data_IF_388217118362
#
_entry.id   IF_388217118362
#
_cell.length_a   1.000
_cell.length_b   1.000
_cell.length_c   1.000
_cell.angle_alpha   90.00
_cell.angle_beta   90.00
_cell.angle_gamma   90.00
#
_symmetry.space_group_name_H-M   'P 1'
#
loop_
_entity.id
_entity.type
_entity.pdbx_description
1 polymer ?
#
# COMPACT_ATOMS: atom_id res chain seq x y z
N UNK A 1 -83.61 -23.88 -15.70
CA UNK A 1 -83.21 -25.59 -15.35
C UNK A 1 -81.38 -24.98 -15.40
N UNK A 2 -81.29 -25.26 -14.37
CA UNK A 2 -80.16 -26.03 -13.36
C UNK A 2 -79.03 -26.22 -14.89
N UNK A 3 -77.67 -25.76 -14.49
CA UNK A 3 -76.44 -25.99 -12.76
C UNK A 3 -75.16 -25.54 -12.80
N UNK A 4 -75.19 -24.88 -11.67
CA UNK A 4 -74.17 -24.09 -11.19
C UNK A 4 -72.73 -25.53 -11.38
N UNK A 5 -71.68 -24.99 -11.69
CA UNK A 5 -70.68 -25.39 -11.35
C UNK A 5 -69.41 -24.97 -10.74
N UNK A 6 -69.19 -24.38 -9.56
CA UNK A 6 -67.62 -23.98 -8.81
C UNK A 6 -66.88 -24.95 -8.68
N UNK A 7 -65.92 -25.06 -9.36
CA UNK A 7 -64.76 -25.68 -9.06
C UNK A 7 -63.76 -24.95 -8.29
N UNK A 8 -63.73 -24.86 -7.17
CA UNK A 8 -62.64 -24.90 -5.51
C UNK A 8 -61.68 -25.46 -6.17
N UNK A 9 -60.76 -24.49 -6.88
CA UNK A 9 -59.40 -25.24 -6.71
C UNK A 9 -58.69 -25.36 -5.37
N UNK A 10 -58.50 -26.19 -4.81
CA UNK A 10 -57.98 -26.65 -3.57
C UNK A 10 -56.40 -26.96 -3.89
N UNK A 11 -55.85 -26.05 -3.65
CA UNK A 11 -54.21 -25.83 -3.85
C UNK A 11 -53.54 -26.43 -2.44
N UNK A 12 -53.01 -27.81 -3.12
CA UNK A 12 -52.74 -28.14 -1.82
C UNK A 12 -51.43 -27.89 -0.29
N UNK A 13 -51.73 -28.23 0.18
CA UNK A 13 -50.70 -27.43 1.30
C UNK A 13 -49.25 -27.71 1.22
N UNK A 14 -48.85 -28.70 0.32
CA UNK A 14 -47.42 -29.18 -0.01
C UNK A 14 -46.83 -27.72 -0.98
N UNK A 15 -47.69 -26.78 -2.14
CA UNK A 15 -47.25 -26.09 -3.06
C UNK A 15 -46.87 -24.54 -2.50
N UNK A 16 -47.51 -24.39 -0.89
CA UNK A 16 -47.74 -23.49 0.03
C UNK A 16 -45.83 -23.15 1.06
N UNK A 17 -45.84 -24.60 1.17
CA UNK A 17 -44.64 -24.66 1.74
C UNK A 17 -43.08 -24.24 0.70
N UNK A 18 -43.32 -24.90 -0.84
CA UNK A 18 -42.50 -24.86 -1.63
C UNK A 18 -42.17 -23.43 -1.90
N UNK A 19 -43.06 -22.78 -1.98
CA UNK A 19 -43.30 -21.47 -2.61
C UNK A 19 -42.40 -20.48 -1.92
N UNK A 20 -43.03 -20.69 0.14
CA UNK A 20 -42.09 -20.05 1.25
C UNK A 20 -40.92 -20.30 1.00
N UNK A 21 -40.44 -21.57 0.96
CA UNK A 21 -39.51 -21.84 0.71
C UNK A 21 -37.86 -21.32 -0.19
N UNK A 22 -38.45 -20.97 -1.37
CA UNK A 22 -38.10 -20.15 -2.69
C UNK A 22 -37.52 -19.07 -2.45
N UNK A 23 -39.03 -18.48 -1.72
CA UNK A 23 -39.06 -16.82 -1.18
C UNK A 23 -38.17 -16.33 -0.45
N UNK A 24 -37.68 -17.95 0.51
CA UNK A 24 -36.46 -17.19 1.34
C UNK A 24 -35.10 -17.63 1.01
N UNK A 25 -35.12 -18.32 0.18
CA UNK A 25 -33.61 -18.46 -0.52
C UNK A 25 -33.57 -17.55 -1.57
N UNK A 26 -34.27 -16.85 -1.97
CA UNK A 26 -34.10 -15.49 -2.88
C UNK A 26 -34.02 -14.15 -2.14
N UNK A 27 -34.29 -14.24 -0.75
CA UNK A 27 -33.92 -13.32 -0.10
C UNK A 27 -33.12 -13.58 0.24
N UNK A 28 -32.67 -14.17 0.59
CA UNK A 28 -30.88 -14.72 1.16
C UNK A 28 -29.70 -14.54 -0.03
N UNK A 29 -29.78 -14.87 -1.10
CA UNK A 29 -29.39 -14.26 -2.10
C UNK A 29 -28.89 -12.86 -2.42
N UNK A 30 -29.99 -11.77 -2.21
CA UNK A 30 -29.68 -10.36 -2.23
C UNK A 30 -29.80 -9.64 -0.87
N UNK A 31 -28.91 -10.28 0.29
CA UNK A 31 -28.20 -9.79 1.15
C UNK A 31 -27.34 -9.05 0.63
N UNK A 32 -27.58 -7.07 0.52
CA UNK A 32 -26.18 -6.18 -0.13
C UNK A 32 -25.15 -7.15 0.62
N UNK A 33 -23.69 -7.31 -0.02
CA UNK A 33 -22.22 -7.06 0.78
C UNK A 33 -22.58 -6.51 1.43
N UNK A 34 -22.71 -6.45 2.71
CA UNK A 34 -22.14 -5.18 3.87
C UNK A 34 -20.31 -5.28 3.59
N UNK A 35 -20.06 -4.32 2.76
CA UNK A 35 -18.45 -4.06 2.48
C UNK A 35 -17.82 -3.28 4.05
N UNK A 36 -17.21 -4.58 4.47
CA UNK A 36 -16.63 -4.38 5.64
C UNK A 36 -16.04 -3.04 5.22
N UNK A 37 -15.69 -1.83 6.44
CA UNK A 37 -15.25 -0.97 6.90
C UNK A 37 -13.53 -1.08 6.64
N UNK A 38 -12.93 -0.50 5.70
CA UNK A 38 -11.80 -0.47 5.86
C UNK A 38 -11.21 -0.39 7.03
N UNK A 39 -9.65 -1.19 6.20
CA UNK A 39 -8.73 -1.83 8.08
C UNK A 39 -8.39 -0.05 8.12
N UNK A 40 -8.21 0.00 9.46
CA UNK A 40 -7.30 1.26 10.54
C UNK A 40 -6.04 1.67 9.63
N UNK A 41 -5.40 0.75 9.33
CA UNK A 41 -3.69 0.94 8.46
C UNK A 41 -4.32 1.04 7.16
N UNK A 42 -5.00 0.44 6.24
CA UNK A 42 -5.59 1.15 4.88
C UNK A 42 -5.73 2.41 5.07
N UNK A 43 -6.81 3.07 6.15
CA UNK A 43 -6.99 4.57 6.47
C UNK A 43 -5.88 5.34 6.38
N UNK A 44 -5.16 4.94 7.36
CA UNK A 44 -4.01 5.58 7.54
C UNK A 44 -2.81 5.72 6.88
N UNK A 45 -2.35 4.99 5.92
CA UNK A 45 -1.10 4.48 4.46
C UNK A 45 -2.45 5.30 3.72
N UNK A 46 -3.24 5.16 2.84
CA UNK A 46 -3.87 5.93 1.83
C UNK A 46 -3.41 7.73 2.46
N UNK A 47 -4.00 8.29 3.58
CA UNK A 47 -3.32 9.57 4.03
C UNK A 47 -2.21 10.11 4.15
N UNK A 48 -1.22 8.71 3.97
CA UNK A 48 0.44 8.75 4.01
C UNK A 48 0.63 8.82 2.77
N UNK A 49 0.13 8.17 1.71
CA UNK A 49 0.07 8.19 0.11
C UNK A 49 -0.21 8.73 -0.78
N UNK A 50 -1.35 9.66 -0.09
CA UNK A 50 -2.19 10.32 -1.10
C UNK A 50 -1.54 11.39 -2.35
N UNK A 51 -1.50 11.03 -3.76
CA UNK A 51 -0.56 11.85 -4.70
C UNK A 51 -1.08 13.37 -4.86
N UNK A 52 -2.03 13.68 -4.14
CA UNK A 52 -2.09 14.89 -4.26
C UNK A 52 -1.56 15.79 -3.20
N UNK A 53 -1.45 15.20 -1.66
CA UNK A 53 -0.83 15.71 -0.46
C UNK A 53 0.79 15.46 -0.72
N UNK A 54 1.10 14.38 -1.79
CA UNK A 54 2.89 14.27 -2.00
C UNK A 54 3.30 15.79 -2.51
N UNK A 55 2.47 15.61 -3.57
CA UNK A 55 2.34 16.78 -4.30
C UNK A 55 2.40 18.05 -4.31
N UNK A 56 2.15 18.08 -2.94
CA UNK A 56 2.03 19.54 -2.23
C UNK A 56 3.69 19.98 -1.01
N UNK A 57 4.48 18.58 -1.12
CA UNK A 57 5.24 18.94 0.29
C UNK A 57 6.74 19.66 -1.18
N UNK A 58 7.20 20.93 -0.46
CA UNK A 58 7.88 21.83 -1.00
C UNK A 58 9.33 21.47 -0.42
N UNK A 59 9.44 21.11 1.10
CA UNK A 59 10.72 20.94 1.50
C UNK A 59 11.56 19.68 0.67
N UNK A 60 12.65 19.41 0.67
CA UNK A 60 13.40 18.15 1.04
C UNK A 60 13.45 17.58 1.91
N UNK A 61 13.38 16.05 1.77
CA UNK A 61 12.65 14.89 2.76
C UNK A 61 11.87 14.96 3.87
N UNK A 62 10.31 15.68 3.12
CA UNK A 62 9.08 15.64 3.75
C UNK A 62 8.42 14.37 3.28
N UNK A 63 9.03 13.55 2.48
CA UNK A 63 8.52 12.12 2.40
C UNK A 63 8.74 11.20 3.52
N UNK A 64 10.24 11.58 4.11
CA UNK A 64 11.09 10.61 4.89
C UNK A 64 10.39 10.05 6.07
N UNK A 65 9.50 11.06 7.15
CA UNK A 65 8.93 10.57 7.89
C UNK A 65 7.53 9.48 7.47
N UNK A 66 7.11 9.65 6.24
CA UNK A 66 6.26 9.11 5.81
C UNK A 66 6.36 8.01 5.60
N UNK A 67 7.49 7.73 4.79
CA UNK A 67 7.47 5.91 4.57
C UNK A 67 7.85 5.60 6.28
N UNK A 68 8.59 6.01 7.24
CA UNK A 68 8.59 5.50 8.45
C UNK A 68 7.07 5.07 8.61
N UNK A 69 6.42 5.90 9.01
CA UNK A 69 4.77 5.16 9.66
C UNK A 69 4.07 4.44 8.62
N UNK A 70 4.77 4.45 7.15
CA UNK A 70 3.83 3.78 6.51
C UNK A 70 4.61 2.24 6.80
N UNK A 71 5.49 2.16 7.15
CA UNK A 71 6.25 1.10 7.85
C UNK A 71 5.51 0.44 8.87
N UNK A 72 5.11 1.23 10.05
CA UNK A 72 4.67 0.96 11.60
C UNK A 72 3.19 0.46 11.04
N UNK A 73 2.82 1.19 9.79
CA UNK A 73 0.81 0.63 9.85
C UNK A 73 1.00 -0.33 9.34
N UNK A 74 1.96 -1.07 8.26
CA UNK A 74 2.09 -2.07 7.86
C UNK A 74 2.47 -3.19 8.88
N UNK A 75 3.77 -3.13 9.56
CA UNK A 75 3.90 -4.09 10.36
C UNK A 75 2.29 -4.12 11.85
N UNK A 76 2.36 -3.42 12.10
CA UNK A 76 0.83 -3.19 13.08
C UNK A 76 -0.20 -4.17 12.20
N UNK A 77 -0.29 -3.95 10.96
CA UNK A 77 -1.33 -4.81 10.06
C UNK A 77 -1.25 -6.03 10.20
N UNK A 78 0.12 -6.80 9.71
CA UNK A 78 0.48 -7.71 10.12
C UNK A 78 0.82 -8.31 11.53
N UNK A 79 0.55 -7.67 12.30
CA UNK A 79 0.26 -8.60 13.84
C UNK A 79 -1.19 -8.60 14.09
N UNK A 80 -1.96 -7.74 13.27
CA UNK A 80 -3.37 -8.28 13.35
C UNK A 80 -3.75 -9.23 12.79
N UNK A 81 -3.39 -9.82 11.70
CA UNK A 81 -3.50 -10.73 11.04
C UNK A 81 -3.36 -10.27 9.69
N UNK A 82 -3.65 -8.67 9.46
CA UNK A 82 -4.07 -8.35 7.76
C UNK A 82 -2.50 -8.93 6.84
N UNK A 83 -2.96 -9.12 5.78
CA UNK A 83 -1.83 -8.89 4.79
C UNK A 83 -1.76 -7.81 4.33
N UNK A 84 -0.07 -7.24 4.41
CA UNK A 84 0.20 -6.05 3.50
C UNK A 84 -0.23 -5.64 2.35
N UNK A 85 -0.32 -6.67 1.53
CA UNK A 85 -0.63 -6.51 0.20
C UNK A 85 -2.10 -5.73 -0.04
N UNK A 86 -3.09 -6.75 0.85
CA UNK A 86 -4.54 -6.35 1.09
C UNK A 86 -4.50 -5.07 1.31
N UNK A 87 -4.01 -4.65 2.59
CA UNK A 87 -4.10 -3.34 2.82
C UNK A 87 -3.54 -2.11 2.16
N UNK A 88 -2.48 -2.61 1.31
CA UNK A 88 -1.78 -1.52 0.18
C UNK A 88 -3.04 -1.32 -1.40
N UNK A 89 -3.77 -2.28 -1.41
CA UNK A 89 -4.48 -2.33 -2.46
C UNK A 89 -6.01 -1.82 -1.52
N UNK A 90 -6.22 -1.82 -0.69
CA UNK A 90 -7.31 -1.12 -0.18
C UNK A 90 -7.11 0.35 0.11
N UNK A 91 -6.11 0.51 0.64
CA UNK A 91 -5.32 2.13 0.60
C UNK A 91 -5.37 2.58 -0.69
N UNK A 92 -5.01 1.87 -1.69
CA UNK A 92 -4.74 2.81 -3.02
C UNK A 92 -6.49 3.06 -3.65
N UNK A 93 -7.52 1.82 -2.83
CA UNK A 93 -8.98 2.40 -3.88
C UNK A 93 -9.40 3.32 -2.89
N UNK A 94 -8.89 3.66 -1.59
CA UNK A 94 -9.57 5.37 -1.02
C UNK A 94 -8.55 5.94 -1.82
N UNK A 95 -7.64 6.18 -2.14
CA UNK A 95 -6.95 7.43 -3.49
C UNK A 95 -7.11 7.15 -4.45
N UNK A 96 -8.12 6.62 -4.60
CA UNK A 96 -8.72 6.43 -6.21
C UNK A 96 -7.37 5.79 -7.11
N UNK A 97 -6.34 5.29 -6.71
CA UNK A 97 -5.37 4.57 -7.63
C UNK A 97 -5.13 3.62 -7.60
N UNK A 98 -6.09 2.65 -7.53
CA UNK A 98 -6.35 1.26 -7.48
C UNK A 98 -6.38 1.14 -9.12
N UNK A 99 -5.82 0.14 -9.62
CA UNK A 99 -5.10 -0.44 -11.16
C UNK A 99 -4.44 0.26 -11.96
N UNK A 100 -3.56 1.23 -11.31
CA UNK A 100 -2.33 2.12 -11.72
C UNK A 100 -1.33 1.75 -11.63
N UNK A 101 -0.38 2.29 -12.31
CA UNK A 101 1.02 1.85 -12.30
C UNK A 101 1.85 2.13 -11.05
N UNK A 102 1.06 3.59 -10.80
CA UNK A 102 1.64 4.41 -9.55
C UNK A 102 1.65 3.56 -8.02
N UNK A 103 -0.03 3.24 -7.87
CA UNK A 103 -0.11 2.47 -6.92
C UNK A 103 0.64 1.56 -7.16
N UNK A 104 0.82 0.62 -8.15
CA UNK A 104 1.89 -0.77 -7.97
C UNK A 104 3.17 -0.41 -7.42
N UNK A 105 3.91 0.47 -7.99
CA UNK A 105 4.98 1.64 -7.45
C UNK A 105 5.31 1.40 -5.77
N UNK A 106 3.98 2.66 -5.61
CA UNK A 106 3.70 2.44 -4.00
C UNK A 106 4.01 1.15 -3.52
N UNK A 107 3.02 0.64 -3.50
CA UNK A 107 3.08 -1.07 -3.05
C UNK A 107 3.57 -1.90 -2.99
N UNK A 108 4.61 -1.77 -3.99
CA UNK A 108 6.25 -2.46 -4.07
C UNK A 108 6.89 -1.88 -3.38
N UNK A 109 7.29 -0.70 -3.38
CA UNK A 109 8.15 -0.22 -2.22
C UNK A 109 7.98 -0.16 -0.56
N UNK A 110 6.92 -0.39 -0.21
CA UNK A 110 6.12 -0.04 1.20
C UNK A 110 6.15 -1.63 1.07
N UNK A 111 6.24 -2.68 0.68
CA UNK A 111 6.36 -4.04 0.85
C UNK A 111 7.68 -4.31 1.22
N UNK A 112 8.71 -4.25 -0.32
CA UNK A 112 10.25 -4.02 0.43
C UNK A 112 10.76 -3.55 1.55
N UNK A 113 10.09 -2.22 1.82
CA UNK A 113 10.59 -1.31 3.02
C UNK A 113 10.24 -1.99 4.20
N UNK A 114 8.86 -2.63 4.28
CA UNK A 114 8.25 -3.48 5.46
C UNK A 114 9.42 -4.87 5.63
N UNK A 115 9.81 -5.09 4.73
CA UNK A 115 10.94 -6.72 4.66
C UNK A 115 12.55 -6.86 5.02
N UNK A 116 12.66 -4.80 4.93
CA UNK A 116 13.99 -4.37 4.93
C UNK A 116 13.97 -3.98 6.57
N UNK A 117 13.07 -3.55 7.11
CA UNK A 117 12.75 -3.39 8.33
C UNK A 117 12.80 -4.68 9.08
N UNK A 118 12.23 -5.44 9.12
CA UNK A 118 11.98 -6.98 9.35
C UNK A 118 13.94 -7.37 9.57
N UNK A 119 14.30 -7.13 8.54
CA UNK A 119 15.70 -7.63 8.82
C UNK A 119 16.38 -7.09 9.51
N UNK A 120 16.64 -5.96 9.23
CA UNK A 120 18.08 -5.30 9.95
C UNK A 120 16.99 -5.19 11.52
N UNK A 121 15.85 -5.80 12.22
CA UNK A 121 15.37 -5.97 13.11
C UNK A 121 14.71 -4.23 13.81
N UNK A 122 13.86 -3.84 12.88
CA UNK A 122 13.37 -2.48 12.92
C UNK A 122 12.40 -2.56 14.08
N UNK A 123 11.19 -3.90 14.09
CA UNK A 123 10.40 -3.74 14.66
C UNK A 123 10.22 -4.20 15.89
N UNK A 124 11.39 -4.04 16.77
CA UNK A 124 10.97 -3.94 18.41
C UNK A 124 10.07 -2.63 18.65
N UNK A 125 10.07 -3.09 20.33
CA UNK A 125 8.40 -2.21 21.26
C UNK A 125 9.39 -0.61 20.64
N UNK A 126 10.33 -0.17 21.13
CA UNK A 126 11.17 1.26 20.77
C UNK A 126 10.86 1.42 19.61
N UNK A 127 11.36 0.62 18.38
CA UNK A 127 11.51 0.67 16.84
C UNK A 127 10.57 1.00 16.59
N UNK A 128 9.11 0.41 16.83
CA UNK A 128 7.75 0.80 16.54
C UNK A 128 7.38 2.27 17.24
N UNK A 129 7.52 2.56 18.36
CA UNK A 129 7.45 3.88 18.61
C UNK A 129 7.91 4.69 18.23
N UNK A 130 9.18 4.94 17.53
CA UNK A 130 9.88 5.15 16.74
C UNK A 130 9.39 5.70 15.29
N UNK A 131 8.96 4.57 14.51
CA UNK A 131 8.38 4.44 13.53
C UNK A 131 6.93 5.75 12.88
N UNK A 132 6.36 4.81 14.47
CA UNK A 132 4.82 5.38 14.81
C UNK A 132 4.92 7.03 14.60
N UNK A 133 5.92 7.62 14.95
CA UNK A 133 6.48 8.79 14.98
C UNK A 133 6.94 9.76 14.04
N UNK A 134 7.09 8.26 13.12
CA UNK A 134 8.03 8.97 11.59
C UNK A 134 9.69 9.01 11.82
N UNK A 135 10.10 8.44 12.77
CA UNK A 135 11.14 8.60 13.12
C UNK A 135 11.96 7.57 12.74
N UNK A 136 13.49 7.50 12.31
CA UNK A 136 14.09 6.26 12.03
C UNK A 136 14.69 5.78 13.37
N UNK A 137 14.14 4.39 13.18
CA UNK A 137 14.41 3.40 14.38
C UNK A 137 15.84 2.78 14.41
N UNK A 138 16.20 2.01 15.65
CA UNK A 138 17.29 1.84 15.86
C UNK A 138 17.38 0.37 14.94
N UNK A 139 18.72 0.01 14.25
CA UNK A 139 18.84 -1.53 14.12
C UNK A 139 18.80 -2.24 14.82
N UNK A 140 18.76 -3.37 15.61
CA UNK A 140 18.81 -4.47 16.25
C UNK A 140 19.39 -5.52 15.80
N UNK A 141 19.61 -6.21 14.11
CA UNK A 141 20.08 -7.26 13.92
C UNK A 141 21.30 -6.86 12.94
N UNK A 142 22.27 -7.91 12.80
CA UNK A 142 23.15 -8.29 11.64
C UNK A 142 24.25 -7.08 11.74
N UNK A 143 25.42 -6.63 10.82
CA UNK A 143 26.40 -5.84 10.72
C UNK A 143 25.84 -4.09 11.31
N UNK A 144 25.02 -3.95 11.09
CA UNK A 144 24.64 -2.36 11.14
C UNK A 144 23.76 -1.99 12.43
N UNK A 145 24.36 -3.24 12.97
CA UNK A 145 23.23 -3.30 14.58
C UNK A 145 23.54 -1.56 15.21
N UNK A 146 22.82 -1.38 16.31
CA UNK A 146 23.11 -0.09 16.92
C UNK A 146 23.37 1.43 16.20
N UNK A 147 23.30 1.25 14.70
CA UNK A 147 22.82 2.06 13.75
C UNK A 147 21.51 2.70 14.12
N UNK A 148 20.89 3.38 12.92
CA UNK A 148 19.76 4.33 12.78
C UNK A 148 19.61 3.73 11.16
N UNK A 149 18.13 3.89 11.37
CA UNK A 149 17.56 3.15 9.40
C UNK A 149 17.06 4.58 9.05
N UNK A 150 17.41 5.01 8.33
CA UNK A 150 17.15 6.62 7.50
C UNK A 150 16.64 6.02 6.44
N UNK A 151 15.63 6.46 5.35
CA UNK A 151 15.03 6.91 4.16
C UNK A 151 16.44 7.71 3.52
N UNK A 152 16.21 6.50 2.60
CA UNK A 152 17.38 7.85 1.39
C UNK A 152 16.71 7.36 -0.06
N UNK A 153 17.37 8.20 -0.93
CA UNK A 153 16.49 7.99 -2.64
C UNK A 153 16.92 7.17 -2.83
N UNK A 154 16.23 5.76 -3.67
CA UNK A 154 16.63 4.87 -4.46
C UNK A 154 17.53 5.33 -5.83
N UNK A 155 16.48 6.32 -6.37
CA UNK A 155 17.56 7.41 -7.71
C UNK A 155 17.54 8.53 -7.07
N UNK A 156 18.54 9.04 -7.19
CA UNK A 156 18.89 10.58 -6.84
C UNK A 156 17.91 11.37 -7.12
N UNK A 157 17.25 12.36 -6.43
CA UNK A 157 16.48 13.44 -6.76
C UNK A 157 17.73 14.38 -7.38
N UNK A 158 18.77 14.41 -7.04
CA UNK A 158 19.79 15.57 -7.87
C UNK A 158 19.47 14.71 -9.78
N UNK A 159 19.38 13.96 -10.01
CA UNK A 159 18.87 13.58 -11.46
C UNK A 159 17.21 13.77 -11.63
N UNK A 160 16.81 13.20 -10.97
CA UNK A 160 15.11 13.06 -11.25
C UNK A 160 14.71 14.38 -10.33
N UNK A 161 14.17 15.38 -10.25
CA UNK A 161 13.77 16.26 -9.21
C UNK A 161 12.14 16.23 -9.27
N UNK A 162 11.81 15.44 -10.03
CA UNK A 162 10.16 14.77 -10.34
C UNK A 162 9.29 13.40 -8.91
N UNK A 163 10.84 13.32 -8.48
CA UNK A 163 10.67 12.20 -7.64
C UNK A 163 11.25 12.60 -6.41
N UNK A 164 11.11 13.72 -6.18
CA UNK A 164 11.27 14.34 -4.78
C UNK A 164 9.79 14.20 -3.84
N UNK A 165 9.92 13.65 -2.73
CA UNK A 165 8.96 13.00 -2.05
C UNK A 165 8.42 12.11 -2.10
N UNK A 166 8.19 11.81 -3.73
CA UNK A 166 8.12 10.17 -3.89
C UNK A 166 8.17 8.97 -3.13
N UNK A 167 7.34 8.47 -2.54
CA UNK A 167 7.30 7.64 -1.14
C UNK A 167 7.66 6.07 -1.86
N UNK A 168 7.47 6.00 -3.05
CA UNK A 168 7.69 4.62 -4.16
C UNK A 168 9.70 5.18 -4.41
N UNK A 169 10.06 6.18 -4.21
CA UNK A 169 11.45 6.24 -4.33
C UNK A 169 12.11 5.85 -3.45
N UNK A 170 11.46 5.62 -2.18
CA UNK A 170 12.47 5.76 -1.15
C UNK A 170 12.49 4.30 -0.01
N UNK A 171 13.89 4.04 -0.16
CA UNK A 171 14.16 3.07 0.97
C UNK A 171 14.94 3.23 2.37
N UNK A 172 14.76 2.13 3.18
CA UNK A 172 15.53 2.33 4.18
C UNK A 172 16.80 1.87 4.21
N UNK A 173 17.74 2.39 4.62
CA UNK A 173 19.06 2.08 4.78
C UNK A 173 19.87 2.58 6.17
N UNK A 174 20.79 1.52 6.63
CA UNK A 174 21.96 1.86 7.58
C UNK A 174 22.51 3.24 7.28
N UNK A 175 22.51 4.44 8.05
CA UNK A 175 23.20 5.37 8.16
C UNK A 175 24.70 5.30 7.40
N UNK A 176 25.32 4.63 7.59
CA UNK A 176 26.84 4.36 7.15
C UNK A 176 26.45 4.04 5.48
N UNK A 177 25.61 2.77 5.44
CA UNK A 177 25.85 2.75 3.71
C UNK A 177 24.76 4.48 3.10
N UNK A 178 23.69 4.74 3.54
CA UNK A 178 23.58 5.78 2.67
C UNK A 178 24.62 6.70 2.58
N UNK A 179 25.37 7.11 3.15
CA UNK A 179 26.60 7.78 3.56
C UNK A 179 27.38 7.71 2.42
N UNK A 180 27.90 6.46 2.57
CA UNK A 180 29.08 5.84 1.23
C UNK A 180 27.87 5.64 -0.22
N UNK A 181 26.52 5.90 -0.36
CA UNK A 181 25.94 5.51 -1.62
C UNK A 181 25.99 7.00 -1.84
N UNK A 182 25.79 7.82 -1.16
CA UNK A 182 25.77 9.32 -1.65
C UNK A 182 24.30 9.74 -3.07
N UNK A 183 24.92 10.31 -3.89
CA UNK A 183 24.41 10.66 -5.05
C UNK A 183 24.79 9.69 -6.33
N UNK A 184 25.49 8.85 -5.99
CA UNK A 184 25.78 7.48 -6.87
C UNK A 184 24.63 6.21 -7.76
N UNK A 185 24.52 6.54 -8.88
CA UNK A 185 23.37 5.67 -9.52
C UNK A 185 24.08 4.17 -9.48
N UNK A 186 23.03 3.05 -8.56
CA UNK A 186 23.69 2.18 -8.46
C UNK A 186 22.79 1.11 -9.45
N UNK A 187 22.59 -0.31 -9.87
CA UNK A 187 22.52 -0.90 -11.05
C UNK A 187 21.37 -1.34 -11.00
N UNK A 188 20.49 -1.16 -9.46
CA UNK A 188 19.18 -1.40 -9.10
C UNK A 188 18.42 -0.05 -9.33
N UNK A 189 19.13 1.31 -8.94
CA UNK A 189 18.32 3.14 -9.51
C UNK A 189 18.42 2.36 -10.57
N UNK A 190 19.13 1.78 -11.81
CA UNK A 190 19.03 2.18 -12.95
C UNK A 190 17.66 0.83 -13.65
N UNK A 191 17.78 -0.01 -12.85
CA UNK A 191 16.46 -1.02 -13.40
C UNK A 191 15.17 -0.39 -13.24
N UNK A 192 14.60 0.43 -11.70
CA UNK A 192 14.10 0.79 -11.18
C UNK A 192 13.67 1.43 -12.03
N UNK A 193 14.83 3.14 -12.47
CA UNK A 193 14.33 4.12 -13.11
C UNK A 193 13.64 3.84 -14.33
N UNK A 194 14.36 2.74 -15.28
CA UNK A 194 13.65 2.50 -16.65
C UNK A 194 12.33 1.52 -16.05
N UNK A 195 11.97 0.69 -15.37
CA UNK A 195 10.21 0.40 -15.28
C UNK A 195 9.78 1.63 -14.95
N UNK A 196 10.06 3.20 -14.01
CA UNK A 196 9.65 3.96 -14.17
C UNK A 196 9.07 4.98 -15.49
N UNK A 197 10.08 4.78 -15.95
CA UNK A 197 9.58 6.10 -17.58
C UNK A 197 8.92 4.84 -18.58
N UNK A 198 9.24 3.60 -18.33
CA UNK A 198 8.46 2.29 -19.06
C UNK A 198 6.66 2.53 -18.50
N UNK A 199 6.99 2.93 -17.26
CA UNK A 199 5.30 3.48 -17.11
C UNK A 199 4.78 4.94 -16.63
N UNK A 200 5.58 5.60 -17.59
CA UNK A 200 5.20 7.28 -17.48
C UNK A 200 5.14 7.64 -16.69
N UNK A 201 5.61 7.40 -15.29
CA UNK A 201 6.54 7.81 -13.57
C UNK A 201 7.19 8.51 -13.87
N UNK A 202 8.08 8.49 -14.84
CA UNK A 202 9.15 9.16 -14.76
C UNK A 202 9.60 9.99 -16.80
N UNK A 203 10.46 10.73 -16.47
CA UNK A 203 10.48 11.70 -18.00
C UNK A 203 11.42 11.01 -18.44
N UNK A 204 11.39 11.20 -19.57
CA UNK A 204 12.01 10.95 -20.74
C UNK A 204 13.78 11.51 -20.47
N UNK A 205 13.71 12.67 -20.06
CA UNK A 205 15.12 13.50 -19.40
C UNK A 205 15.53 12.58 -18.13
N UNK A 206 14.46 12.63 -17.43
CA UNK A 206 15.02 11.75 -15.79
C UNK A 206 15.27 10.74 -16.44
N UNK A 207 15.20 9.71 -17.38
CA UNK A 207 16.01 8.70 -17.41
C UNK A 207 16.67 8.40 -18.11
N UNK A 208 17.62 9.21 -18.90
CA UNK A 208 18.62 9.49 -19.50
C UNK A 208 19.46 10.03 -19.32
N UNK A 209 19.40 11.11 -17.61
CA UNK A 209 20.33 11.27 -16.82
C UNK A 209 20.75 9.95 -16.01
N UNK A 210 19.63 9.47 -15.49
CA UNK A 210 20.18 8.19 -14.65
C UNK A 210 21.08 7.21 -15.74
N UNK A 211 20.64 6.61 -16.72
CA UNK A 211 20.92 5.64 -17.80
C UNK A 211 22.57 6.49 -18.15
N UNK A 212 22.68 7.39 -18.39
CA UNK A 212 24.51 8.23 -18.54
C UNK A 212 24.92 8.17 -17.37
N UNK A 213 24.03 7.92 -16.29
CA UNK A 213 24.77 8.22 -14.79
C UNK A 213 26.33 7.61 -14.35
N UNK A 214 27.72 7.93 -13.79
CA UNK A 214 28.83 7.12 -14.00
C UNK A 214 28.09 6.01 -12.83
#
# INVERSE_FOLDING_TARGET
MKCALTQDLIIEPQFKALFLTVLILVALAAAPSLMAAPSTAAVAISALTDPAKLAMLKGEREANPLLQKCVYWLAYAEEQGEKPEAVLDESAKLNKTAGTAYAGFISWGLVENLKIAKELGLLTTEGMAELKQGKSATITKGEYSGQKAEPDDVIPVALCPELQNQVMNLELLPVSLKRAKSDKVTDRARVFAKELYEAKLLSEEGWKRVEHSP
#
